data_IF_338532718596
#
_entry.id   IF_338532718596
#
_cell.length_a   1.000
_cell.length_b   1.000
_cell.length_c   1.000
_cell.angle_alpha   90.00
_cell.angle_beta   90.00
_cell.angle_gamma   90.00
#
_symmetry.space_group_name_H-M   'P 1'
#
loop_
_entity.id
_entity.type
_entity.pdbx_description
1 polymer ?
#
# COMPACT_ATOMS: atom_id res chain seq x y z
N UNK A 1 18.27 4.28 -27.05
CA UNK A 1 18.01 5.45 -27.10
C UNK A 1 18.21 6.05 -25.93
N UNK A 2 19.43 7.21 -25.67
CA UNK A 2 19.10 8.15 -24.34
C UNK A 2 18.00 9.56 -25.03
N UNK A 3 17.07 9.34 -23.96
CA UNK A 3 15.85 10.80 -24.33
C UNK A 3 16.87 12.37 -24.25
N UNK A 4 17.64 12.66 -24.17
CA UNK A 4 18.87 13.56 -24.54
C UNK A 4 18.84 13.96 -26.01
N UNK A 5 18.18 12.63 -26.77
CA UNK A 5 18.00 12.88 -28.21
C UNK A 5 17.05 14.43 -28.03
N UNK A 6 17.22 15.60 -28.60
CA UNK A 6 16.29 16.54 -29.08
C UNK A 6 14.99 16.09 -29.56
N UNK A 7 15.28 15.24 -30.49
CA UNK A 7 14.20 15.22 -31.31
C UNK A 7 12.76 14.18 -30.68
N UNK A 8 12.88 12.94 -29.42
CA UNK A 8 12.33 12.95 -28.88
C UNK A 8 11.55 14.05 -27.71
N UNK A 9 11.88 14.67 -27.10
CA UNK A 9 11.54 15.84 -26.57
C UNK A 9 11.06 16.89 -27.17
N UNK A 10 11.18 17.10 -28.23
CA UNK A 10 10.21 17.86 -29.30
C UNK A 10 8.90 17.46 -29.89
N UNK A 11 9.66 15.88 -29.96
CA UNK A 11 7.65 15.00 -30.26
C UNK A 11 7.00 15.08 -29.11
N UNK A 12 7.36 14.80 -27.89
CA UNK A 12 6.73 14.88 -26.64
C UNK A 12 5.97 16.03 -25.89
N UNK A 13 7.01 17.48 -26.76
CA UNK A 13 6.11 18.47 -26.37
C UNK A 13 5.27 18.87 -27.76
N UNK A 14 5.46 18.29 -28.77
CA UNK A 14 4.39 18.41 -29.82
C UNK A 14 3.01 18.11 -29.56
N UNK A 15 2.97 16.72 -29.06
CA UNK A 15 1.78 16.09 -28.41
C UNK A 15 1.11 16.51 -27.33
N UNK A 16 1.87 16.89 -26.26
CA UNK A 16 1.24 17.56 -25.24
C UNK A 16 1.26 18.89 -24.77
N UNK A 17 2.24 19.32 -25.24
CA UNK A 17 2.19 21.09 -24.96
C UNK A 17 3.73 21.19 -24.26
N UNK A 18 4.60 22.03 -24.55
CA UNK A 18 6.13 22.30 -23.90
C UNK A 18 5.99 22.58 -22.14
N UNK A 19 4.78 23.24 -21.66
CA UNK A 19 4.51 23.02 -20.11
C UNK A 19 4.47 21.87 -19.25
N UNK A 20 4.07 20.87 -20.03
CA UNK A 20 3.96 19.43 -20.01
C UNK A 20 5.14 18.70 -19.53
N UNK A 21 6.49 18.85 -20.15
CA UNK A 21 7.52 18.27 -20.39
C UNK A 21 8.75 18.78 -20.15
N UNK A 22 9.19 18.19 -18.70
CA UNK A 22 10.91 18.68 -18.69
C UNK A 22 11.88 18.20 -18.02
N UNK A 23 12.88 18.71 -18.25
CA UNK A 23 14.15 17.71 -17.78
C UNK A 23 15.18 18.82 -16.63
N UNK A 24 14.25 19.16 -15.89
CA UNK A 24 14.75 20.20 -14.86
C UNK A 24 15.16 19.67 -13.71
N UNK A 25 16.37 19.19 -13.57
CA UNK A 25 17.80 18.52 -12.65
C UNK A 25 16.66 17.98 -11.28
N UNK A 26 16.17 19.53 -10.76
CA UNK A 26 15.46 19.28 -9.11
C UNK A 26 14.06 18.48 -9.84
N UNK A 27 13.65 18.45 -10.42
CA UNK A 27 12.16 17.64 -10.89
C UNK A 27 12.84 16.25 -10.94
N UNK A 28 13.70 16.08 -12.08
CA UNK A 28 14.51 14.51 -12.75
C UNK A 28 14.87 13.87 -10.67
N UNK A 29 15.03 14.78 -10.05
CA UNK A 29 15.93 14.29 -8.88
C UNK A 29 14.70 13.69 -7.55
N UNK A 30 13.48 14.28 -7.78
CA UNK A 30 12.44 14.43 -7.27
C UNK A 30 11.42 13.20 -7.44
N UNK A 31 11.99 12.37 -9.08
CA UNK A 31 11.03 11.61 -9.36
C UNK A 31 12.40 10.43 -9.60
N UNK A 32 13.28 10.21 -8.74
CA UNK A 32 14.43 9.69 -8.82
C UNK A 32 14.44 8.39 -7.86
N UNK A 33 13.11 8.56 -6.96
CA UNK A 33 13.40 7.55 -5.70
C UNK A 33 12.12 7.52 -4.91
N UNK A 34 11.83 6.88 -4.18
CA UNK A 34 10.14 6.79 -3.19
C UNK A 34 10.85 6.37 -2.00
N UNK A 35 10.06 6.19 -0.72
CA UNK A 35 10.27 6.55 0.70
C UNK A 35 11.08 4.72 0.84
N UNK A 36 11.35 3.81 0.12
CA UNK A 36 12.41 3.01 0.18
C UNK A 36 13.64 3.56 0.71
N UNK A 37 14.61 2.24 0.49
CA UNK A 37 15.77 2.24 1.09
C UNK A 37 17.04 2.14 -0.45
N UNK A 38 15.91 1.71 -1.51
CA UNK A 38 16.50 1.71 -3.30
C UNK A 38 17.34 2.86 -3.31
N UNK A 39 18.44 2.20 -4.17
CA UNK A 39 19.25 3.23 -4.30
C UNK A 39 18.48 4.15 -5.65
N UNK A 40 18.51 5.92 -5.78
CA UNK A 40 17.84 6.61 -6.46
C UNK A 40 18.21 6.30 -7.81
N UNK A 41 17.80 6.27 -8.93
CA UNK A 41 18.04 6.54 -10.26
C UNK A 41 16.95 7.45 -11.10
N UNK A 42 17.72 8.99 -11.61
CA UNK A 42 16.55 9.89 -11.89
C UNK A 42 16.01 9.22 -13.67
N UNK A 43 14.98 9.88 -13.84
CA UNK A 43 14.51 9.33 -15.28
C UNK A 43 15.22 10.19 -16.33
N UNK A 44 15.08 10.05 -17.47
CA UNK A 44 15.47 11.45 -18.73
C UNK A 44 14.87 12.38 -18.90
N UNK A 45 13.28 12.18 -18.77
CA UNK A 45 12.55 13.51 -18.79
C UNK A 45 11.09 12.96 -17.87
N UNK A 46 10.71 14.04 -17.15
CA UNK A 46 9.16 13.62 -16.73
C UNK A 46 7.60 14.65 -17.73
N UNK A 47 7.29 14.35 -17.59
CA UNK A 47 5.77 14.02 -17.93
C UNK A 47 4.31 14.39 -17.22
N UNK A 48 3.82 16.10 -17.07
CA UNK A 48 2.25 15.87 -16.08
C UNK A 48 1.36 15.96 -17.61
N UNK A 49 0.67 14.85 -17.49
CA UNK A 49 -0.74 14.64 -18.65
C UNK A 49 -1.74 15.40 -18.04
N UNK A 50 -2.49 15.95 -18.26
CA UNK A 50 -4.09 16.60 -17.74
C UNK A 50 -4.67 15.88 -18.61
N UNK A 51 -4.97 14.66 -18.74
CA UNK A 51 -6.14 13.98 -19.44
C UNK A 51 -5.92 12.69 -20.34
N UNK A 52 -6.54 11.71 -20.60
CA UNK A 52 -6.49 10.46 -20.95
C UNK A 52 -5.30 10.61 -22.17
N UNK A 53 -6.07 11.17 -22.99
CA UNK A 53 -5.37 11.69 -24.24
C UNK A 53 -4.04 11.69 -24.07
N UNK A 54 -3.69 12.94 -23.63
CA UNK A 54 -2.50 12.84 -23.07
C UNK A 54 -1.26 11.80 -22.89
N UNK A 55 -2.18 10.95 -22.00
CA UNK A 55 -1.51 9.78 -21.91
C UNK A 55 -1.21 8.83 -22.46
N UNK A 56 -2.18 8.84 -23.73
CA UNK A 56 -1.93 7.83 -24.83
C UNK A 56 -1.16 8.72 -25.91
N UNK A 57 -1.14 9.73 -25.93
CA UNK A 57 -0.19 10.05 -27.04
C UNK A 57 1.50 9.99 -26.56
N UNK A 58 1.53 10.17 -25.21
CA UNK A 58 3.02 10.25 -24.62
C UNK A 58 3.27 8.34 -24.84
N UNK A 59 2.40 7.62 -24.42
CA UNK A 59 2.66 6.32 -24.59
C UNK A 59 2.87 5.78 -26.02
N UNK A 60 2.10 6.27 -27.02
CA UNK A 60 2.74 6.07 -28.61
C UNK A 60 3.74 6.58 -28.94
N UNK A 61 4.37 7.59 -28.58
CA UNK A 61 5.64 8.46 -28.38
C UNK A 61 6.64 7.57 -27.95
N UNK A 62 6.77 6.93 -26.73
CA UNK A 62 7.10 6.21 -25.95
C UNK A 62 7.42 4.36 -26.67
N UNK A 63 6.13 3.88 -27.10
CA UNK A 63 6.26 2.79 -27.67
C UNK A 63 7.25 2.80 -29.06
N UNK A 64 6.77 4.12 -29.82
CA UNK A 64 7.31 3.84 -31.18
C UNK A 64 9.24 4.05 -31.55
N UNK A 65 9.43 4.57 -29.83
CA UNK A 65 11.23 4.61 -29.94
C UNK A 65 11.45 3.50 -29.07
N UNK A 66 10.86 2.84 -28.09
CA UNK A 66 11.17 1.60 -27.22
C UNK A 66 11.88 2.09 -25.90
N UNK A 67 11.30 3.20 -25.21
CA UNK A 67 11.38 3.95 -24.08
C UNK A 67 10.70 3.54 -23.40
N UNK A 68 11.49 3.12 -21.75
CA UNK A 68 10.69 3.02 -20.62
C UNK A 68 9.99 4.10 -20.47
N UNK A 69 8.60 3.41 -19.93
CA UNK A 69 7.65 4.34 -18.86
C UNK A 69 7.38 3.96 -17.62
N UNK A 70 7.58 5.12 -16.97
CA UNK A 70 7.22 4.88 -15.32
C UNK A 70 6.27 5.52 -14.90
N UNK A 71 4.89 5.23 -14.54
CA UNK A 71 3.74 5.87 -13.67
C UNK A 71 4.48 6.22 -12.60
N UNK A 72 4.00 7.27 -12.37
CA UNK A 72 4.63 7.82 -10.84
C UNK A 72 3.33 8.95 -10.37
N UNK A 73 2.67 8.74 -9.13
CA UNK A 73 1.45 9.11 -8.17
C UNK A 73 3.17 10.50 -7.20
N UNK A 74 2.56 10.10 -6.18
CA UNK A 74 3.23 10.95 -5.15
C UNK A 74 4.87 10.35 -4.35
N UNK A 75 4.78 8.87 -5.32
CA UNK A 75 6.28 8.36 -4.34
C UNK A 75 6.15 7.76 -3.12
N UNK A 76 5.40 7.24 -2.80
CA UNK A 76 5.16 6.98 -1.45
C UNK A 76 5.21 5.62 -1.19
N UNK A 77 5.36 4.88 -2.17
CA UNK A 77 5.92 3.31 -2.28
C UNK A 77 7.09 2.91 -1.36
N UNK A 78 7.04 1.42 -1.10
CA UNK A 78 8.43 1.44 -0.22
C UNK A 78 9.48 0.29 -0.76
N UNK A 79 9.03 0.09 -2.08
CA UNK A 79 9.96 -1.92 -2.34
C UNK A 79 10.38 -1.18 -4.15
N UNK A 80 10.60 0.43 -4.24
CA UNK A 80 11.09 0.62 -5.54
C UNK A 80 9.98 0.64 -6.72
N UNK A 81 8.66 0.73 -6.63
CA UNK A 81 8.09 0.43 -7.32
C UNK A 81 8.40 1.47 -8.91
N UNK A 82 8.59 2.80 -8.25
CA UNK A 82 8.48 4.23 -9.02
C UNK A 82 10.19 4.71 -9.56
N UNK A 83 11.23 3.75 -8.84
CA UNK A 83 12.82 4.17 -9.30
C UNK A 83 12.92 3.67 -10.85
N UNK A 84 13.01 4.55 -11.70
CA UNK A 84 13.75 4.83 -13.29
C UNK A 84 14.75 3.60 -13.47
N UNK A 85 15.02 2.67 -13.17
CA UNK A 85 16.60 2.16 -13.38
C UNK A 85 17.10 1.82 -14.84
N UNK A 86 16.16 1.83 -15.99
CA UNK A 86 16.47 1.81 -17.52
C UNK A 86 15.95 3.44 -17.86
N UNK A 87 16.28 4.44 -17.00
CA UNK A 87 15.75 5.43 -16.96
C UNK A 87 14.59 5.64 -18.05
N UNK A 88 14.36 6.67 -19.07
CA UNK A 88 13.32 6.71 -19.61
C UNK A 88 11.93 8.08 -19.34
N UNK A 89 10.63 7.72 -19.41
CA UNK A 89 9.99 8.80 -19.69
C UNK A 89 8.92 8.56 -18.11
N UNK A 90 9.27 9.08 -16.55
CA UNK A 90 8.13 9.58 -15.51
C UNK A 90 7.02 10.14 -16.16
N UNK A 91 6.02 9.61 -16.13
CA UNK A 91 4.91 10.36 -16.19
C UNK A 91 4.05 10.35 -14.77
N UNK A 92 4.11 11.77 -14.49
CA UNK A 92 3.47 12.26 -13.29
C UNK A 92 1.85 12.43 -13.60
N UNK A 93 1.20 11.69 -12.17
CA UNK A 93 -0.04 12.41 -12.61
C UNK A 93 -0.89 13.46 -11.93
N UNK A 94 0.02 13.86 -11.48
CA UNK A 94 -0.70 15.00 -9.79
C UNK A 94 -1.31 16.39 -10.82
N UNK A 95 -1.48 16.48 -11.75
CA UNK A 95 -2.32 17.29 -13.16
C UNK A 95 -3.69 16.80 -13.21
N UNK A 96 -3.75 15.14 -13.22
CA UNK A 96 -4.80 14.55 -13.68
C UNK A 96 -5.70 14.15 -11.86
N UNK A 97 -6.12 15.02 -11.47
CA UNK A 97 -6.34 15.85 -9.72
C UNK A 97 -8.00 15.65 -9.44
N UNK A 98 -8.76 15.74 -10.38
CA UNK A 98 -10.13 15.94 -10.41
C UNK A 98 -10.93 14.58 -9.64
N UNK A 99 -11.96 15.02 -9.03
CA UNK A 99 -13.08 14.20 -8.85
C UNK A 99 -13.97 14.69 -9.96
N UNK A 100 -14.45 13.39 -10.60
CA UNK A 100 -15.50 13.52 -11.78
C UNK A 100 -16.58 13.33 -11.39
N UNK A 101 -17.23 12.51 -11.18
CA UNK A 101 -18.83 12.16 -10.56
C UNK A 101 -18.51 11.61 -9.26
N UNK A 102 -19.66 11.98 -8.19
CA UNK A 102 -20.06 11.31 -7.00
C UNK A 102 -21.58 10.96 -7.61
N UNK A 103 -21.84 9.58 -7.08
CA UNK A 103 -22.91 9.04 -7.26
C UNK A 103 -23.63 8.38 -6.01
N UNK A 104 -24.21 9.34 -5.41
CA UNK A 104 -24.67 8.76 -4.16
C UNK A 104 -25.68 7.47 -4.16
N UNK A 105 -26.28 7.44 -4.71
CA UNK A 105 -27.39 6.78 -4.69
C UNK A 105 -26.63 5.17 -5.05
N UNK A 106 -25.76 5.15 -6.21
CA UNK A 106 -24.91 3.94 -6.27
C UNK A 106 -23.60 3.51 -5.38
N UNK A 107 -23.53 4.55 -4.53
CA UNK A 107 -22.24 4.20 -3.88
C UNK A 107 -21.01 4.69 -4.67
N UNK A 108 -20.99 5.27 -5.31
CA UNK A 108 -20.05 4.87 -6.60
C UNK A 108 -19.34 6.62 -6.33
N UNK A 109 -18.19 6.83 -6.88
CA UNK A 109 -16.99 8.10 -7.20
C UNK A 109 -16.72 7.66 -8.60
N UNK A 110 -16.33 8.68 -9.40
CA UNK A 110 -15.59 8.25 -10.56
C UNK A 110 -14.45 9.26 -9.92
N UNK A 111 -13.12 9.26 -10.17
CA UNK A 111 -12.04 10.10 -10.15
C UNK A 111 -10.79 9.82 -11.10
N UNK A 112 -9.66 11.11 -11.06
CA UNK A 112 -8.79 10.94 -12.19
C UNK A 112 -7.38 10.22 -11.07
N UNK A 113 -6.70 9.34 -11.54
CA UNK A 113 -5.50 9.11 -10.80
C UNK A 113 -4.85 9.21 -9.98
N UNK A 114 -4.41 10.73 -9.90
CA UNK A 114 -3.92 12.12 -8.96
C UNK A 114 -4.49 12.48 -7.85
N UNK A 115 -5.93 11.94 -7.99
CA UNK A 115 -6.59 11.85 -6.85
C UNK A 115 -5.74 11.38 -5.66
N UNK A 116 -6.24 12.43 -4.19
CA UNK A 116 -5.39 11.81 -2.75
C UNK A 116 -6.61 11.22 -1.92
N UNK A 117 -6.60 9.73 -1.34
CA UNK A 117 -7.20 9.82 -0.20
C UNK A 117 -8.06 10.47 0.54
N UNK A 118 -7.06 11.58 1.14
CA UNK A 118 -7.44 12.67 1.75
C UNK A 118 -8.54 13.88 1.09
N UNK A 119 -8.03 13.99 -0.10
CA UNK A 119 -8.92 15.08 -1.23
C UNK A 119 -10.29 14.17 -1.15
N UNK A 120 -10.39 13.04 -1.76
CA UNK A 120 -11.64 12.52 -1.94
C UNK A 120 -12.41 12.57 -0.98
N UNK A 121 -12.17 12.07 0.73
CA UNK A 121 -12.54 11.83 2.13
C UNK A 121 -13.31 13.40 2.26
N UNK A 122 -12.49 14.73 1.67
CA UNK A 122 -12.97 15.32 1.89
C UNK A 122 -13.96 16.27 1.64
N UNK A 123 -14.45 15.96 0.06
CA UNK A 123 -15.52 16.10 -1.01
C UNK A 123 -16.69 14.99 -0.45
N UNK A 124 -16.53 13.42 -0.09
CA UNK A 124 -17.08 12.59 -0.18
C UNK A 124 -18.39 13.01 1.15
N UNK A 125 -17.58 13.84 2.09
CA UNK A 125 -18.09 13.79 3.57
C UNK A 125 -19.59 15.18 3.37
N UNK A 126 -19.58 15.30 2.06
CA UNK A 126 -20.41 16.75 2.17
C UNK A 126 -21.79 15.74 1.81
N UNK A 127 -21.86 14.13 1.14
CA UNK A 127 -22.70 13.83 0.79
C UNK A 127 -22.94 12.39 1.87
N UNK A 128 -22.26 12.65 3.08
CA UNK A 128 -22.30 11.27 4.03
C UNK A 128 -21.24 10.16 3.74
N UNK A 129 -20.94 10.31 2.98
CA UNK A 129 -19.97 8.92 2.14
C UNK A 129 -18.61 9.07 2.79
N UNK A 130 -17.73 8.11 2.43
CA UNK A 130 -16.78 8.05 2.90
C UNK A 130 -15.91 6.96 1.93
N UNK A 131 -14.71 6.63 1.64
CA UNK A 131 -13.87 5.98 1.25
C UNK A 131 -13.25 5.20 2.29
N UNK A 132 -12.93 3.82 2.10
CA UNK A 132 -12.31 3.04 3.12
C UNK A 132 -10.95 2.81 3.15
N UNK A 133 -10.59 2.67 2.03
CA UNK A 133 -8.80 2.48 2.51
C UNK A 133 -8.18 3.69 2.67
N UNK A 134 -7.49 3.30 3.63
CA UNK A 134 -6.58 4.06 4.57
C UNK A 134 -5.11 3.49 4.92
N UNK A 135 -4.22 3.72 3.53
CA UNK A 135 -2.78 3.37 3.64
C UNK A 135 -2.00 4.29 4.76
N UNK A 136 -1.17 4.30 5.04
CA UNK A 136 -0.15 4.86 5.95
C UNK A 136 -0.01 6.38 5.33
N UNK A 137 0.01 6.31 4.54
CA UNK A 137 0.52 7.52 3.85
C UNK A 137 -0.98 7.76 2.73
N UNK A 138 -0.58 9.19 2.91
CA UNK A 138 -2.04 9.76 1.94
C UNK A 138 -1.42 9.97 0.05
N UNK A 139 -1.48 8.61 -0.09
CA UNK A 139 -1.53 8.20 -1.13
C UNK A 139 -2.39 8.54 -2.56
N UNK A 140 -2.06 8.78 -4.00
CA UNK A 140 -3.17 8.66 -4.84
C UNK A 140 -4.00 7.60 -5.35
N UNK A 141 -5.31 7.88 -5.43
CA UNK A 141 -5.86 6.65 -5.87
C UNK A 141 -5.48 5.81 -7.00
N UNK A 142 -4.35 6.58 -8.08
CA UNK A 142 -4.34 5.41 -9.02
C UNK A 142 -2.58 4.66 -8.27
N UNK A 143 -1.93 5.13 -7.78
CA UNK A 143 -1.10 4.72 -6.80
C UNK A 143 -1.57 3.23 -5.61
N UNK A 144 -2.71 4.01 -4.96
CA UNK A 144 -3.07 2.85 -4.38
C UNK A 144 -3.63 1.65 -5.03
N UNK A 145 -4.26 2.34 -6.38
CA UNK A 145 -4.45 0.71 -7.10
C UNK A 145 -3.73 -0.14 -7.72
N UNK A 146 -2.62 0.72 -8.10
CA UNK A 146 -1.38 0.08 -9.17
C UNK A 146 -0.91 -0.76 -8.05
N UNK A 147 -0.54 -1.08 -6.58
CA UNK A 147 -0.19 -1.61 -5.51
C UNK A 147 -1.18 -2.27 -4.94
N UNK A 148 -2.07 -2.28 -4.74
CA UNK A 148 -3.33 -3.26 -4.53
C UNK A 148 -3.29 -3.25 -2.91
N UNK A 149 -3.46 -1.60 -2.57
CA UNK A 149 -3.38 -0.91 -1.25
C UNK A 149 -3.98 -1.19 -0.44
N UNK A 150 -4.15 -1.79 0.85
CA UNK A 150 -4.94 -1.68 1.84
C UNK A 150 -4.82 -0.71 3.03
N UNK A 151 -4.94 -0.90 4.25
CA UNK A 151 -4.77 -0.06 5.59
C UNK A 151 -5.48 -0.59 6.92
N UNK A 152 -5.26 0.17 7.80
CA UNK A 152 -6.41 -0.68 8.83
C UNK A 152 -7.72 -0.82 8.79
N UNK A 153 -8.59 -0.45 8.28
CA UNK A 153 -10.22 -0.65 7.69
C UNK A 153 -10.10 -1.90 6.85
N UNK A 154 -9.06 -2.67 6.19
CA UNK A 154 -9.11 -3.48 5.09
C UNK A 154 -10.03 -4.65 6.12
N UNK A 155 -9.80 -5.10 6.95
CA UNK A 155 -10.46 -6.29 7.90
C UNK A 155 -12.08 -6.30 7.60
N UNK A 156 -12.49 -4.93 8.00
CA UNK A 156 -13.71 -4.99 7.75
C UNK A 156 -14.72 -4.72 6.14
N UNK A 157 -13.85 -3.96 5.68
CA UNK A 157 -14.16 -3.46 4.55
C UNK A 157 -13.60 -3.95 2.81
N UNK A 158 -12.61 -4.34 3.10
CA UNK A 158 -11.48 -4.92 2.31
C UNK A 158 -10.09 -4.11 2.09
N UNK A 159 -9.46 -4.37 0.75
CA UNK A 159 -8.71 -3.69 0.30
C UNK A 159 -8.90 -3.28 -1.26
N UNK A 160 -8.21 -2.30 -1.61
CA UNK A 160 -8.40 -1.56 -3.02
C UNK A 160 -9.26 -2.50 -3.92
N UNK A 161 -8.75 -3.50 -4.22
CA UNK A 161 -9.10 -4.80 -5.63
C UNK A 161 -10.62 -4.66 -4.80
N UNK A 162 -11.23 -5.15 -3.77
CA UNK A 162 -12.87 -4.86 -3.44
C UNK A 162 -13.11 -3.16 -3.75
N UNK A 163 -12.49 -2.45 -3.76
CA UNK A 163 -13.38 -1.03 -4.30
C UNK A 163 -13.34 -0.64 -5.80
N UNK A 164 -12.41 -1.13 -6.44
CA UNK A 164 -12.06 -1.09 -8.25
C UNK A 164 -13.69 -1.54 -8.39
N UNK A 165 -14.62 -0.68 -9.21
CA UNK A 165 -15.71 -1.27 -10.09
C UNK A 165 -15.07 -1.57 -11.58
N UNK A 166 -14.59 -0.17 -12.25
CA UNK A 166 -13.75 0.23 -13.07
C UNK A 166 -12.88 1.01 -13.12
N UNK A 167 -11.45 0.47 -13.97
CA UNK A 167 -10.50 1.29 -14.43
C UNK A 167 -10.82 1.73 -15.63
N UNK A 168 -10.18 2.75 -16.42
CA UNK A 168 -9.89 3.50 -17.49
C UNK A 168 -8.41 3.01 -17.45
N UNK A 169 -7.91 2.75 -18.53
CA UNK A 169 -6.14 2.29 -18.75
C UNK A 169 -5.87 2.63 -20.23
N UNK A 170 -4.98 3.32 -19.94
CA UNK A 170 -4.39 3.54 -21.83
C UNK A 170 -2.91 1.97 -21.55
N UNK A 171 -2.86 1.35 -21.99
CA UNK A 171 -2.33 0.03 -23.02
C UNK A 171 -1.14 0.31 -23.31
N UNK A 172 -0.34 -0.29 -23.44
CA UNK A 172 1.38 -0.39 -24.19
C UNK A 172 0.90 0.22 -25.99
N UNK A 173 0.42 -0.45 -26.62
CA UNK A 173 -0.17 -0.07 -27.67
C UNK A 173 -0.80 2.05 -28.07
N UNK A 174 -1.47 2.56 -26.36
CA UNK A 174 -1.45 3.60 -26.72
C UNK A 174 -3.28 3.43 -26.92
N UNK A 175 -4.16 2.12 -26.59
CA UNK A 175 -5.58 1.83 -26.95
C UNK A 175 -5.81 2.45 -25.61
N UNK A 176 -6.92 3.30 -25.03
CA UNK A 176 -7.87 3.25 -23.90
C UNK A 176 -9.14 2.09 -23.70
N UNK A 177 -9.06 1.86 -22.85
CA UNK A 177 -10.10 0.17 -22.53
C UNK A 177 -10.53 0.81 -21.09
N UNK A 178 -11.90 0.17 -20.63
CA UNK A 178 -12.25 0.11 -19.50
C UNK A 178 -12.32 -1.29 -19.20
N UNK A 179 -11.97 -1.95 -17.92
CA UNK A 179 -12.33 -2.79 -17.07
C UNK A 179 -13.06 -3.50 -16.78
N UNK A 180 -14.15 -2.52 -16.65
CA UNK A 180 -15.41 -3.13 -15.89
C UNK A 180 -16.06 -2.27 -16.21
N UNK A 181 -17.25 -2.29 -15.13
CA UNK A 181 -18.77 -1.59 -15.32
C UNK A 181 -19.01 -1.17 -14.17
N UNK A 182 -20.33 -0.20 -13.78
CA UNK A 182 -20.96 0.05 -12.42
C UNK A 182 -21.85 -0.31 -11.77
N UNK A 183 -21.91 -1.83 -12.42
CA UNK A 183 -22.78 -2.68 -11.50
C UNK A 183 -22.19 -3.47 -10.99
N UNK A 184 -22.52 -3.72 -9.54
CA UNK A 184 -22.56 -4.42 -8.27
C UNK A 184 -21.98 -5.87 -8.62
N UNK A 185 -22.37 -6.41 -9.55
CA UNK A 185 -22.19 -7.73 -10.20
C UNK A 185 -22.38 -7.91 -11.36
N UNK A 186 -21.17 -8.88 -12.16
CA UNK A 186 -20.91 -8.94 -13.64
C UNK A 186 -20.45 -10.60 -13.35
N UNK A 187 -20.92 -11.30 -14.61
CA UNK A 187 -20.28 -12.20 -14.65
C UNK A 187 -20.28 -12.45 -16.26
N UNK A 188 -19.70 -11.61 -17.05
CA UNK A 188 -19.35 -11.18 -18.17
C UNK A 188 -18.19 -11.03 -18.56
N UNK A 189 -17.50 -12.00 -19.34
CA UNK A 189 -15.98 -12.06 -19.30
C UNK A 189 -15.12 -12.16 -18.46
N UNK A 190 -13.60 -12.21 -18.76
CA UNK A 190 -12.71 -12.11 -17.54
C UNK A 190 -12.59 -11.22 -16.59
N UNK A 191 -11.92 -10.91 -15.51
CA UNK A 191 -12.82 -9.78 -14.36
C UNK A 191 -10.75 -8.87 -14.69
N UNK A 192 -11.15 -8.30 -15.12
CA UNK A 192 -9.61 -7.19 -15.75
C UNK A 192 -9.39 -6.47 -14.37
N UNK A 193 -10.36 -5.70 -13.70
CA UNK A 193 -9.69 -4.93 -12.80
C UNK A 193 -9.10 -5.48 -11.79
N UNK A 194 -9.39 -6.78 -11.45
CA UNK A 194 -8.35 -7.30 -10.90
C UNK A 194 -7.20 -7.74 -11.54
N UNK A 195 -6.95 -7.89 -12.87
CA UNK A 195 -5.75 -8.23 -13.71
C UNK A 195 -4.40 -6.72 -13.28
N UNK A 196 -5.35 -5.67 -13.58
CA UNK A 196 -4.74 -4.12 -13.48
C UNK A 196 -4.64 -3.86 -11.93
N UNK A 197 -5.45 -4.39 -10.99
CA UNK A 197 -5.20 -3.75 -9.61
C UNK A 197 -4.31 -4.63 -9.14
N UNK A 198 -2.77 -4.38 -8.70
CA UNK A 198 -1.78 -4.77 -7.96
C UNK A 198 -0.61 -5.64 -8.85
N UNK A 199 -0.86 -4.16 -10.16
CA UNK A 199 -0.25 -4.59 -11.96
C UNK A 199 1.19 -3.64 -11.57
N UNK A 200 1.22 -2.95 -10.66
CA UNK A 200 2.39 -1.62 -10.32
C UNK A 200 2.99 -0.79 -11.11
N UNK A 201 1.77 -0.59 -12.42
CA UNK A 201 1.87 -0.27 -13.63
C UNK A 201 3.04 -0.77 -14.93
N UNK A 202 2.97 -2.23 -14.71
CA UNK A 202 3.81 -2.62 -15.35
C UNK A 202 2.76 -3.40 -16.67
N UNK A 203 1.22 -2.95 -16.58
CA UNK A 203 0.53 -3.65 -17.74
C UNK A 203 -0.63 -2.66 -18.20
N UNK A 204 -0.15 -1.47 -17.66
CA UNK A 204 -0.70 0.10 -18.31
C UNK A 204 -0.79 1.32 -17.78
N UNK A 205 -1.40 2.38 -17.70
CA UNK A 205 -1.34 3.38 -17.18
C UNK A 205 -3.07 3.23 -16.66
N UNK A 206 -3.24 3.28 -15.43
CA UNK A 206 -4.63 3.95 -15.06
C UNK A 206 -5.18 5.50 -15.23
N UNK A 207 -5.92 5.92 -15.72
CA UNK A 207 -6.51 7.45 -16.15
C UNK A 207 -7.68 7.69 -15.53
N UNK A 208 -8.56 6.48 -15.35
CA UNK A 208 -9.68 6.96 -14.19
C UNK A 208 -10.06 5.64 -13.48
N UNK A 209 -11.14 6.20 -11.90
CA UNK A 209 -10.92 5.21 -11.22
C UNK A 209 -12.41 4.96 -10.77
N UNK A 210 -13.21 4.04 -11.12
CA UNK A 210 -14.75 4.21 -10.57
C UNK A 210 -14.63 3.34 -9.16
N UNK A 211 -14.82 3.92 -8.03
CA UNK A 211 -14.58 3.50 -6.39
C UNK A 211 -15.66 3.00 -6.05
N UNK A 212 -16.00 2.09 -5.34
CA UNK A 212 -17.39 2.21 -4.42
C UNK A 212 -16.70 2.82 -2.89
N UNK A 213 -17.76 3.12 -2.68
CA UNK A 213 -18.04 4.03 -1.25
C UNK A 213 -19.08 3.78 -0.09
N UNK A 214 -19.03 4.47 1.12
CA UNK A 214 -19.44 3.66 2.33
C UNK A 214 -20.06 5.25 2.61
N UNK A 215 -21.71 4.92 3.24
CA UNK A 215 -22.02 5.54 4.37
C UNK A 215 -20.88 5.78 5.49
N UNK A 216 -21.17 6.70 6.29
CA UNK A 216 -19.89 7.46 7.28
C UNK A 216 -20.88 6.67 8.36
N UNK A 217 -20.32 5.56 9.43
CA UNK A 217 -21.40 5.43 10.45
C UNK A 217 -22.02 6.07 11.38
N UNK A 218 -22.61 5.99 11.81
CA UNK A 218 -23.65 6.82 12.51
C UNK A 218 -22.65 6.54 13.78
N UNK A 219 -22.47 5.73 14.45
CA UNK A 219 -21.76 5.73 16.20
C UNK A 219 -20.11 4.91 15.53
N UNK A 220 -19.01 5.80 15.99
CA UNK A 220 -17.84 4.60 16.13
C UNK A 220 -17.01 4.68 17.67
N UNK A 221 -16.89 3.77 17.79
CA UNK A 221 -16.53 3.46 19.23
C UNK A 221 -14.78 3.03 18.73
N UNK A 222 -14.08 3.82 20.04
CA UNK A 222 -12.30 2.83 19.29
C UNK A 222 -12.10 2.44 21.07
N UNK A 223 -11.06 1.75 20.90
CA UNK A 223 -10.68 0.89 22.32
C UNK A 223 -9.03 0.57 22.28
N UNK A 224 -8.70 0.61 23.68
CA UNK A 224 -7.26 0.49 23.72
C UNK A 224 -6.69 -0.69 24.55
N UNK A 225 -6.49 -2.03 24.02
CA UNK A 225 -6.10 -2.97 25.01
C UNK A 225 -4.72 -3.86 25.55
N UNK A 226 -4.39 -4.09 26.12
CA UNK A 226 -3.08 -3.84 26.90
C UNK A 226 -2.86 -5.81 27.38
N UNK A 227 -2.01 -6.26 26.65
CA UNK A 227 -1.94 -7.77 26.83
C UNK A 227 -0.39 -8.21 27.57
N UNK A 228 -0.83 -9.17 28.36
CA UNK A 228 0.68 -9.41 29.39
C UNK A 228 1.92 -10.29 28.12
N UNK A 229 1.12 -10.52 26.87
CA UNK A 229 2.35 -10.96 25.65
C UNK A 229 1.71 -10.73 24.44
N UNK A 230 2.07 -10.80 23.41
CA UNK A 230 2.31 -10.75 22.20
C UNK A 230 0.81 -12.03 21.82
N UNK A 231 1.60 -13.33 21.94
CA UNK A 231 0.44 -14.58 21.65
C UNK A 231 -0.61 -14.17 22.61
N UNK A 232 -1.05 -13.67 23.43
CA UNK A 232 -2.69 -13.23 24.27
C UNK A 232 -3.54 -12.65 23.52
N UNK A 233 -2.73 -11.32 23.00
CA UNK A 233 -3.05 -10.15 21.94
C UNK A 233 -4.24 -10.88 20.83
N UNK A 234 -2.52 -11.66 19.79
CA UNK A 234 -3.33 -12.31 18.95
C UNK A 234 -4.47 -13.26 18.87
N UNK A 235 -4.32 -14.33 19.90
CA UNK A 235 -5.23 -15.30 20.33
C UNK A 235 -6.96 -14.73 20.62
N UNK A 236 -6.70 -13.29 21.05
CA UNK A 236 -7.43 -12.27 21.30
C UNK A 236 -8.54 -12.01 20.11
N UNK A 237 -7.89 -11.67 18.85
CA UNK A 237 -7.86 -11.13 17.88
C UNK A 237 -8.54 -12.53 17.05
N UNK A 238 -7.79 -13.65 16.79
CA UNK A 238 -8.52 -14.88 16.03
C UNK A 238 -9.77 -14.87 16.70
N UNK A 239 -10.16 -15.01 18.08
CA UNK A 239 -11.27 -15.16 19.18
C UNK A 239 -12.40 -14.15 18.76
N UNK A 240 -12.13 -12.88 18.54
CA UNK A 240 -12.79 -11.94 17.70
C UNK A 240 -13.60 -11.98 16.42
N UNK A 241 -12.87 -12.54 15.50
CA UNK A 241 -13.19 -12.86 14.19
C UNK A 241 -13.89 -13.73 14.05
N UNK A 242 -13.52 -15.27 15.10
CA UNK A 242 -14.03 -16.12 15.06
C UNK A 242 -15.72 -16.20 15.66
N UNK A 243 -15.49 -14.92 16.59
CA UNK A 243 -17.11 -14.61 17.01
C UNK A 243 -17.92 -14.08 16.21
N UNK A 244 -17.16 -13.26 14.89
CA UNK A 244 -18.06 -12.59 14.32
C UNK A 244 -18.63 -11.54 14.61
N UNK A 245 -17.45 -10.87 15.54
CA UNK A 245 -17.90 -9.57 15.99
C UNK A 245 -16.91 -8.49 14.86
N UNK A 246 -18.34 -7.55 14.07
CA UNK A 246 -17.83 -6.63 12.97
C UNK A 246 -16.88 -5.70 13.12
N UNK A 247 -15.94 -5.91 13.80
CA UNK A 247 -14.62 -5.09 13.94
C UNK A 247 -14.22 -4.43 12.94
N UNK A 248 -13.79 -3.23 13.05
CA UNK A 248 -13.64 -2.16 11.67
C UNK A 248 -12.32 -2.02 11.75
N UNK A 249 -11.73 -2.35 12.86
CA UNK A 249 -10.39 -1.77 12.37
C UNK A 249 -9.38 -2.72 13.93
N UNK A 250 -8.41 -3.62 13.71
CA UNK A 250 -7.84 -3.97 14.80
C UNK A 250 -6.17 -3.95 14.50
N UNK A 251 -5.41 -3.68 15.29
CA UNK A 251 -4.51 -3.06 14.88
C UNK A 251 -3.33 -3.56 16.24
N UNK A 252 -2.03 -4.15 15.97
CA UNK A 252 -1.22 -4.92 16.79
C UNK A 252 -0.13 -3.74 17.17
N UNK A 253 0.74 -3.37 18.02
CA UNK A 253 1.56 -1.74 18.55
C UNK A 253 2.32 -3.28 19.67
N UNK A 254 3.44 -3.88 19.83
CA UNK A 254 4.52 -4.55 20.39
C UNK A 254 4.95 -3.39 21.76
N UNK A 255 5.31 -4.25 22.86
CA UNK A 255 5.77 -3.35 23.87
C UNK A 255 7.09 -2.37 23.09
N UNK A 256 8.06 -2.54 22.44
CA UNK A 256 9.15 -1.50 22.31
C UNK A 256 8.48 -0.46 21.56
N UNK A 257 7.64 -0.53 20.40
CA UNK A 257 6.86 0.58 19.73
C UNK A 257 5.61 0.78 20.61
N UNK A 258 5.20 0.57 21.53
CA UNK A 258 4.28 1.61 22.58
C UNK A 258 4.95 2.48 23.14
N UNK A 259 6.47 1.75 23.89
CA UNK A 259 7.66 3.10 24.29
C UNK A 259 7.74 3.82 23.42
N UNK A 260 7.71 3.77 22.25
CA UNK A 260 8.13 4.62 21.02
C UNK A 260 6.97 5.62 20.56
N UNK A 261 5.26 5.29 21.05
CA UNK A 261 3.98 5.75 20.98
C UNK A 261 4.26 7.04 21.99
N UNK A 262 4.49 6.27 23.00
CA UNK A 262 4.52 7.24 24.16
C UNK A 262 5.59 8.35 24.41
N UNK A 263 6.40 8.42 24.21
CA UNK A 263 7.71 9.29 24.15
C UNK A 263 7.38 10.12 22.92
N UNK A 264 6.56 9.99 21.75
CA UNK A 264 6.57 10.77 20.62
C UNK A 264 5.25 11.95 20.51
N UNK A 265 4.34 10.97 21.24
CA UNK A 265 2.93 11.35 21.53
C UNK A 265 2.46 12.23 23.06
N UNK A 266 3.63 12.12 23.50
CA UNK A 266 3.35 12.48 24.99
C UNK A 266 1.58 11.57 25.60
N UNK A 267 1.89 10.40 25.62
CA UNK A 267 1.15 9.32 26.33
C UNK A 267 1.78 8.98 27.72
N UNK A 268 0.90 8.17 28.07
CA UNK A 268 0.93 7.46 29.28
C UNK A 268 0.34 5.95 29.10
N UNK A 269 0.23 5.12 28.11
CA UNK A 269 0.15 4.12 28.16
C UNK A 269 1.09 2.92 28.60
N UNK A 270 0.35 2.09 28.74
CA UNK A 270 0.99 0.80 29.15
C UNK A 270 2.46 0.35 28.25
N UNK A 271 3.14 0.15 28.55
CA UNK A 271 4.53 -0.11 27.93
C UNK A 271 4.12 -1.45 27.82
N UNK A 272 3.04 -1.82 27.39
CA UNK A 272 2.88 -3.92 26.39
C UNK A 272 2.32 -3.83 25.45
N UNK A 273 2.19 -5.23 24.95
CA UNK A 273 1.39 -5.52 23.61
C UNK A 273 0.05 -4.41 23.33
N UNK A 274 -0.40 -4.27 22.64
CA UNK A 274 -1.21 -3.69 22.53
C UNK A 274 -2.54 -4.13 21.50
N UNK A 275 -3.51 -3.97 21.31
CA UNK A 275 -4.18 -3.64 20.70
C UNK A 275 -5.47 -2.72 20.01
N UNK A 276 -4.94 -1.73 19.07
CA UNK A 276 -5.83 -0.78 19.02
C UNK A 276 -6.97 -1.24 18.30
N UNK A 277 -8.47 -1.03 18.54
CA UNK A 277 -9.81 -1.53 17.77
C UNK A 277 -10.06 -0.32 17.70
N UNK A 278 -11.59 -0.66 16.46
CA UNK A 278 -12.46 0.15 15.98
C UNK A 278 -13.70 -0.24 15.91
N UNK A 279 -14.50 0.14 15.94
CA UNK A 279 -16.44 -0.77 15.63
C UNK A 279 -17.04 0.71 15.34
N UNK A 280 -17.63 -0.12 14.02
CA UNK A 280 -18.43 0.73 13.03
C UNK A 280 -20.01 0.27 13.42
N UNK A 281 -21.19 1.23 13.75
CA UNK A 281 -22.42 0.79 14.06
C UNK A 281 -23.54 1.77 14.21
N UNK A 282 -24.22 1.26 14.61
CA UNK A 282 -25.34 2.12 15.13
C UNK A 282 -25.24 1.57 16.69
N UNK A 283 -26.27 2.50 17.77
CA UNK A 283 -25.56 2.73 19.25
C UNK A 283 -26.16 0.93 20.00
N UNK A 284 -27.14 0.32 19.51
CA UNK A 284 -27.25 -0.86 20.09
C UNK A 284 -26.30 -2.11 19.63
N UNK A 285 -25.96 -1.99 18.50
CA UNK A 285 -25.19 -2.94 17.99
C UNK A 285 -23.79 -2.47 18.78
N UNK A 286 -23.51 -1.58 18.51
CA UNK A 286 -21.94 -1.24 19.21
C UNK A 286 -21.77 -1.46 20.48
N UNK A 287 -22.69 -1.35 21.51
CA UNK A 287 -23.00 -2.04 22.87
C UNK A 287 -22.75 -3.45 23.00
N UNK A 288 -23.23 -4.12 22.26
CA UNK A 288 -23.55 -5.42 22.53
C UNK A 288 -22.18 -5.79 21.52
N UNK A 289 -21.47 -5.28 21.17
CA UNK A 289 -19.86 -5.64 20.24
C UNK A 289 -19.21 -4.89 21.15
N UNK A 290 -19.18 -4.14 21.84
CA UNK A 290 -18.45 -3.44 22.65
C UNK A 290 -18.25 -4.58 23.89
N UNK A 291 -19.30 -5.20 24.41
CA UNK A 291 -19.42 -5.86 25.77
C UNK A 291 -18.76 -7.62 25.71
N UNK A 292 -19.41 -7.89 24.10
CA UNK A 292 -18.85 -9.14 23.60
C UNK A 292 -17.26 -9.33 23.60
N UNK A 293 -17.00 -8.13 22.91
CA UNK A 293 -15.56 -7.81 22.66
C UNK A 293 -15.13 -7.97 24.12
N UNK A 294 -15.20 -7.18 24.94
CA UNK A 294 -14.53 -7.13 26.62
C UNK A 294 -14.85 -8.68 27.33
N UNK A 295 -15.53 -9.29 26.63
CA UNK A 295 -15.65 -10.55 27.29
C UNK A 295 -14.53 -11.38 26.49
N UNK A 296 -14.34 -11.25 25.30
CA UNK A 296 -13.73 -12.45 24.71
C UNK A 296 -11.98 -11.78 24.96
N UNK A 297 -11.66 -10.88 25.14
CA UNK A 297 -10.61 -10.00 25.79
C UNK A 297 -9.65 -10.25 26.77
N UNK A 298 -10.83 -10.53 27.90
CA UNK A 298 -10.86 -11.16 29.29
C UNK A 298 -10.16 -12.45 29.60
N UNK A 299 -10.77 -13.23 28.39
CA UNK A 299 -10.12 -14.20 28.70
C UNK A 299 -8.67 -14.87 27.94
N UNK A 300 -8.33 -13.57 27.16
CA UNK A 300 -6.69 -13.38 26.74
C UNK A 300 -5.99 -12.81 27.62
N UNK A 301 -6.18 -13.08 28.92
CA UNK A 301 -5.00 -11.91 29.90
C UNK A 301 -4.55 -11.03 29.86
N UNK A 302 -5.79 -10.22 29.16
CA UNK A 302 -5.97 -8.66 29.37
C UNK A 302 -5.65 -7.74 30.07
N UNK A 303 -4.68 -7.09 30.05
CA UNK A 303 -4.61 -6.29 31.82
C UNK A 303 -5.23 -5.19 32.01
N UNK A 304 -5.59 -4.71 30.78
CA UNK A 304 -6.52 -3.21 30.70
C UNK A 304 -7.28 -3.26 29.66
N UNK A 305 -8.28 -2.69 29.69
CA UNK A 305 -9.15 -2.17 27.68
C UNK A 305 -9.42 -0.90 28.72
N UNK A 306 -9.37 0.13 27.70
CA UNK A 306 -10.50 1.31 27.57
C UNK A 306 -11.11 1.96 26.22
N UNK A 307 -12.20 1.67 26.43
CA UNK A 307 -12.66 2.55 25.36
C UNK A 307 -13.50 3.75 25.66
N UNK A 308 -13.17 4.40 23.90
CA UNK A 308 -13.34 6.00 23.86
C UNK A 308 -14.54 6.06 22.64
N UNK A 309 -15.36 6.85 23.49
CA UNK A 309 -16.86 7.22 22.22
C UNK A 309 -16.63 8.77 21.61
N UNK A 310 -15.30 9.38 22.77
CA UNK A 310 -15.29 10.74 22.35
C UNK A 310 -14.94 11.08 21.06
N UNK A 311 -15.02 11.74 20.25
CA UNK A 311 -14.47 11.93 18.75
C UNK A 311 -12.92 12.54 18.97
N UNK A 312 -12.66 13.75 19.85
CA UNK A 312 -11.44 14.06 20.21
C UNK A 312 -10.28 12.62 20.35
N UNK A 313 -11.31 12.10 21.73
CA UNK A 313 -10.00 11.03 22.44
C UNK A 313 -10.27 10.13 21.05
N UNK A 314 -11.02 9.46 20.57
CA UNK A 314 -10.31 8.38 19.49
C UNK A 314 -9.54 8.78 18.27
N UNK A 315 -9.70 10.13 18.07
CA UNK A 315 -8.69 10.94 17.44
C UNK A 315 -7.14 11.34 17.59
N UNK A 316 -7.04 11.01 19.24
CA UNK A 316 -5.64 10.97 19.70
C UNK A 316 -5.31 9.85 19.90
N UNK A 317 -6.13 8.59 20.00
CA UNK A 317 -5.94 7.52 20.24
C UNK A 317 -5.26 6.70 18.63
N UNK A 318 -6.07 7.00 18.04
CA UNK A 318 -5.70 6.83 16.25
C UNK A 318 -4.38 7.46 15.88
N UNK A 319 -4.07 8.73 16.06
CA UNK A 319 -2.81 9.63 15.44
C UNK A 319 -1.51 9.19 16.42
N UNK A 320 -1.56 8.69 17.61
CA UNK A 320 -0.96 8.02 18.27
C UNK A 320 -0.14 6.71 17.44
N UNK A 321 -1.25 5.73 16.82
CA UNK A 321 -0.84 4.79 16.24
C UNK A 321 -0.10 4.78 14.59
N UNK A 322 -0.84 6.01 13.72
CA UNK A 322 -0.49 6.48 12.94
C UNK A 322 1.35 6.77 12.66
N UNK A 323 1.47 8.17 14.02
CA UNK A 323 2.23 8.47 13.76
C UNK A 323 3.98 7.49 14.39
N UNK A 324 3.47 5.97 14.44
CA UNK A 324 4.25 5.60 15.01
C UNK A 324 5.50 5.48 14.02
N UNK A 325 5.63 5.27 12.92
CA UNK A 325 6.85 5.42 11.61
C UNK A 325 7.78 6.84 12.22
N UNK A 326 7.03 7.88 12.09
CA UNK A 326 7.58 8.76 12.60
C UNK A 326 8.12 9.47 14.06
N UNK A 327 7.46 8.14 15.10
CA UNK A 327 8.29 7.98 16.01
C UNK A 327 9.61 7.29 16.42
N UNK A 328 9.44 6.11 15.60
CA UNK A 328 10.92 5.55 15.31
C UNK A 328 11.84 6.41 14.62
N UNK A 329 11.58 7.06 13.49
CA UNK A 329 12.54 8.14 13.16
C UNK A 329 12.93 9.37 13.84
N UNK A 330 11.77 10.17 14.49
CA UNK A 330 12.63 10.66 15.31
C UNK A 330 13.45 10.01 16.88
N UNK A 331 13.00 9.37 17.10
CA UNK A 331 13.90 8.58 18.10
C UNK A 331 14.87 8.24 17.91
N UNK A 332 15.63 7.71 16.59
CA UNK A 332 16.53 7.70 16.20
C UNK A 332 17.35 8.42 15.35
N UNK A 333 17.30 9.21 15.64
CA UNK A 333 18.34 10.39 14.67
C UNK A 333 19.42 9.97 13.92
N UNK A 334 19.52 10.20 12.36
CA UNK A 334 20.48 9.56 11.88
C UNK A 334 20.56 8.20 11.08
N UNK A 335 19.42 7.63 11.40
CA UNK A 335 19.43 6.05 10.81
C UNK A 335 18.40 6.32 10.19
N UNK A 336 18.11 5.30 8.81
CA UNK A 336 16.52 5.42 8.19
C UNK A 336 15.87 4.13 8.69
N UNK A 337 15.08 4.48 7.91
CA UNK A 337 13.74 3.38 8.33
C UNK A 337 13.57 2.87 7.14
N UNK A 338 13.58 1.42 7.56
CA UNK A 338 13.30 0.42 6.93
C UNK A 338 12.23 -0.61 7.21
N UNK A 339 11.34 -0.46 6.21
CA UNK A 339 9.67 -1.50 6.75
C UNK A 339 9.97 -2.51 6.22
N UNK A 340 9.80 -3.72 6.72
CA UNK A 340 8.55 -4.81 6.42
C UNK A 340 7.80 -5.24 6.38
N UNK A 341 7.43 -6.28 5.55
CA UNK A 341 5.73 -6.30 5.10
C UNK A 341 5.85 -7.92 4.37
N UNK A 342 4.74 -8.75 5.38
CA UNK A 342 4.49 -10.18 4.99
C UNK A 342 3.51 -10.38 5.76
N UNK A 343 2.16 -11.25 5.06
CA UNK A 343 1.00 -12.01 5.08
C UNK A 343 1.10 -12.96 5.74
N UNK A 344 0.79 -13.81 6.40
CA UNK A 344 0.02 -15.32 6.83
C UNK A 344 -0.82 -15.41 7.09
N UNK A 345 -1.66 -16.57 6.92
CA UNK A 345 -2.78 -17.54 7.43
C UNK A 345 -3.24 -16.56 8.92
N UNK A 346 -3.73 -16.49 9.64
CA UNK A 346 -4.13 -16.05 10.72
C UNK A 346 -3.90 -16.91 11.66
N UNK A 347 -4.18 -18.18 11.62
CA UNK A 347 -4.05 -19.45 12.48
C UNK A 347 -2.26 -19.14 12.61
N UNK A 348 -1.55 -18.78 11.81
CA UNK A 348 0.34 -18.57 12.13
C UNK A 348 0.65 -17.12 12.19
N UNK A 349 -0.02 -16.51 12.69
CA UNK A 349 0.05 -15.10 13.20
C UNK A 349 0.78 -14.44 14.56
N UNK A 350 0.34 -15.49 15.08
CA UNK A 350 1.25 -15.59 17.03
C UNK A 350 2.81 -16.50 16.51
N UNK A 351 2.91 -17.26 15.70
CA UNK A 351 4.13 -17.93 15.73
C UNK A 351 4.98 -16.94 14.51
N UNK A 352 4.50 -16.40 13.78
CA UNK A 352 5.06 -15.64 12.88
C UNK A 352 5.68 -14.44 13.72
N UNK A 353 4.79 -13.67 14.17
CA UNK A 353 5.57 -12.37 14.87
C UNK A 353 6.29 -12.77 16.24
N UNK A 354 6.37 -13.54 17.00
CA UNK A 354 7.07 -14.38 17.69
C UNK A 354 8.41 -14.82 17.25
N UNK A 355 8.46 -15.53 15.91
CA UNK A 355 9.52 -15.67 15.07
C UNK A 355 10.16 -14.35 14.54
N UNK A 356 9.31 -13.33 14.45
CA UNK A 356 10.21 -12.18 13.61
C UNK A 356 11.22 -11.26 15.46
N UNK A 357 10.26 -11.24 16.59
CA UNK A 357 10.43 -11.13 17.24
C UNK A 357 12.22 -11.60 18.19
N UNK A 358 12.14 -13.26 17.84
CA UNK A 358 13.17 -13.31 18.57
C UNK A 358 14.15 -13.67 17.07
N UNK A 359 13.98 -13.04 16.03
CA UNK A 359 15.12 -12.76 14.68
C UNK A 359 15.75 -11.33 15.00
N UNK A 360 14.46 -10.41 15.49
CA UNK A 360 15.08 -9.13 16.13
C UNK A 360 15.98 -8.88 17.15
N UNK A 361 16.18 -9.51 17.69
CA UNK A 361 17.02 -9.88 19.19
C UNK A 361 18.38 -10.93 18.96
N UNK A 362 17.98 -11.66 18.32
CA UNK A 362 19.14 -12.83 17.80
C UNK A 362 20.03 -11.54 16.98
N UNK A 363 19.32 -11.40 15.81
CA UNK A 363 20.51 -10.37 14.75
C UNK A 363 20.53 -9.26 15.68
N UNK A 364 20.37 -8.90 16.66
CA UNK A 364 20.76 -6.98 17.42
C UNK A 364 20.12 -6.14 17.01
N UNK A 365 19.34 -6.08 15.73
CA UNK A 365 18.64 -4.95 15.67
C UNK A 365 17.43 -3.87 16.41
N UNK A 366 17.72 -2.73 16.25
CA UNK A 366 16.77 -1.77 16.95
C UNK A 366 15.25 -1.68 15.52
N UNK A 367 14.68 -2.22 16.44
CA UNK A 367 13.26 -2.05 15.50
C UNK A 367 12.10 -2.78 16.33
N UNK A 368 10.54 -2.27 16.07
CA UNK A 368 9.65 -3.36 16.61
C UNK A 368 8.61 -3.33 15.88
N UNK A 369 7.75 -4.09 16.11
CA UNK A 369 6.47 -5.04 15.56
C UNK A 369 4.93 -4.60 15.56
N UNK A 370 4.69 -3.95 14.67
CA UNK A 370 3.26 -3.66 14.39
C UNK A 370 2.34 -4.42 13.21
N UNK A 371 1.32 -3.93 13.02
CA UNK A 371 0.41 -4.66 12.23
C UNK A 371 -1.21 -4.84 12.29
N UNK A 372 -1.49 -5.13 10.78
CA UNK A 372 -3.00 -4.99 10.38
C UNK A 372 -3.65 -6.46 10.91
N UNK A 373 -3.32 -6.96 12.18
CA UNK A 373 -3.38 -8.53 12.09
C UNK A 373 -4.87 -8.81 12.18
N UNK A 374 -6.05 -8.13 11.59
CA UNK A 374 -7.18 -8.66 11.67
C UNK A 374 -7.15 -9.33 10.20
N UNK A 375 -5.70 -9.14 9.28
CA UNK A 375 -5.78 -9.74 8.08
C UNK A 375 -4.69 -10.28 8.20
N UNK A 376 -4.00 -10.83 9.01
CA UNK A 376 -2.85 -11.58 9.40
C UNK A 376 -1.40 -11.11 8.52
N UNK A 377 -1.63 -9.65 8.16
CA UNK A 377 -0.33 -8.21 7.77
C UNK A 377 0.63 -8.03 9.06
N UNK A 378 1.65 -8.27 9.11
CA UNK A 378 2.39 -7.33 10.10
C UNK A 378 3.62 -6.91 9.57
N UNK A 379 4.20 -6.03 10.19
CA UNK A 379 4.98 -5.09 9.98
C UNK A 379 6.56 -4.92 10.97
N UNK A 380 7.64 -4.94 10.50
CA UNK A 380 8.56 -4.59 11.44
C UNK A 380 9.15 -3.28 10.89
N UNK A 381 8.98 -2.42 11.82
CA UNK A 381 9.91 -0.80 11.54
C UNK A 381 11.42 -0.88 12.24
N UNK A 382 12.59 -1.16 11.09
CA UNK A 382 14.06 -1.25 11.64
C UNK A 382 14.63 0.17 11.13
N UNK A 383 15.23 0.88 12.36
CA UNK A 383 16.07 1.85 12.31
C UNK A 383 17.56 1.44 12.27
N UNK A 384 17.96 1.11 10.93
CA UNK A 384 19.56 1.04 10.39
C UNK A 384 20.39 1.93 9.88
N UNK A 385 21.35 2.10 10.38
CA UNK A 385 22.57 3.01 9.93
C UNK A 385 23.07 2.28 8.64
N UNK A 386 22.80 3.45 7.55
CA UNK A 386 23.05 3.10 6.15
C UNK A 386 24.75 3.11 6.28
N UNK A 387 25.73 3.54 6.63
CA UNK A 387 27.22 3.39 6.77
C UNK A 387 27.81 2.37 7.14
N UNK A 388 26.77 1.34 8.32
CA UNK A 388 27.11 0.00 8.72
C UNK A 388 26.79 -0.88 7.85
N UNK A 389 27.60 -1.48 7.16
CA UNK A 389 27.34 -2.61 5.97
C UNK A 389 26.95 -4.06 6.23
N UNK A 390 27.33 -4.26 8.16
CA UNK A 390 27.71 -5.24 8.50
C UNK A 390 25.59 -5.07 9.08
N UNK A 391 25.51 -4.19 9.76
CA UNK A 391 24.08 -3.91 10.22
C UNK A 391 23.20 -3.82 8.84
N UNK A 392 23.44 -2.90 7.66
CA UNK A 392 22.39 -3.40 6.53
C UNK A 392 22.33 -4.80 6.36
N UNK A 393 23.29 -5.51 5.76
CA UNK A 393 23.11 -6.58 6.09
C UNK A 393 22.30 -7.65 6.93
N UNK A 394 22.26 -7.31 8.13
CA UNK A 394 22.08 -7.92 9.42
C UNK A 394 20.08 -7.46 9.21
N UNK A 395 19.74 -6.59 8.91
CA UNK A 395 18.52 -6.13 8.76
C UNK A 395 17.82 -6.78 7.46
N UNK A 396 18.87 -6.51 6.24
CA UNK A 396 18.24 -7.27 4.89
C UNK A 396 18.10 -8.89 4.75
N UNK A 397 18.95 -9.64 5.95
CA UNK A 397 18.81 -11.09 6.41
C UNK A 397 17.98 -11.22 7.20
N UNK A 398 17.33 -10.29 8.21
CA UNK A 398 16.28 -10.28 9.08
C UNK A 398 14.82 -9.99 8.02
N UNK A 399 14.72 -9.73 7.39
CA UNK A 399 13.80 -9.35 6.51
C UNK A 399 13.65 -10.45 5.33
N UNK A 400 14.23 -11.41 5.31
CA UNK A 400 14.74 -12.55 3.81
C UNK A 400 14.10 -13.73 5.01
N UNK A 401 14.94 -13.79 6.44
CA UNK A 401 13.86 -14.82 7.34
C UNK A 401 12.43 -14.19 7.41
N UNK A 402 12.22 -13.47 7.32
CA UNK A 402 10.72 -13.92 8.23
C UNK A 402 9.71 -13.66 6.87
N UNK A 403 10.24 -13.12 5.81
CA UNK A 403 9.30 -13.50 4.39
C UNK A 403 9.86 -15.17 3.78
N UNK A 404 10.75 -15.83 3.99
CA UNK A 404 11.06 -17.50 4.24
C UNK A 404 9.99 -17.98 5.06
N UNK A 405 9.64 -17.41 6.49
CA UNK A 405 9.00 -18.32 7.43
C UNK A 405 7.31 -18.12 6.82
N UNK A 406 7.03 -16.83 6.42
CA UNK A 406 5.66 -16.48 6.13
C UNK A 406 5.53 -17.70 4.43
N UNK A 407 6.22 -17.22 3.62
CA UNK A 407 5.99 -18.50 2.31
C UNK A 407 6.13 -19.82 2.73
N UNK A 408 6.51 -20.07 4.21
CA UNK A 408 6.74 -21.98 4.53
C UNK A 408 5.52 -22.22 5.16
N UNK A 409 4.71 -21.01 5.29
CA UNK A 409 3.39 -21.27 5.92
C UNK A 409 1.92 -20.91 5.15
N UNK A 410 2.35 -20.70 3.72
CA UNK A 410 1.25 -20.34 2.68
C UNK A 410 1.18 -18.88 3.09
N UNK A 411 1.75 -17.82 3.43
CA UNK A 411 1.72 -16.43 3.23
C UNK A 411 1.92 -16.17 2.20
N UNK A 412 2.41 -14.73 2.33
CA UNK A 412 3.17 -14.50 1.33
C UNK A 412 3.94 -12.86 1.38
N UNK A 413 4.89 -12.84 0.70
CA UNK A 413 5.91 -11.90 0.85
C UNK A 413 6.01 -10.59 0.77
N UNK A 414 4.59 -10.06 0.52
CA UNK A 414 4.06 -8.97 0.41
C UNK A 414 2.54 -8.58 1.19
N UNK A 415 2.15 -8.10 1.95
CA UNK A 415 1.03 -8.18 2.59
C UNK A 415 0.23 -6.76 1.39
N UNK A 416 1.03 -5.57 1.93
CA UNK A 416 0.27 -4.21 1.32
C UNK A 416 1.35 -3.51 0.46
N UNK A 417 2.70 -3.90 0.62
CA UNK A 417 3.53 -2.67 0.07
C UNK A 417 3.95 -2.95 -1.62
N UNK A 418 3.36 -4.56 -2.01
CA UNK A 418 3.58 -4.92 -3.36
C UNK A 418 5.35 -5.43 -3.46
N UNK A 419 5.65 -5.82 -4.81
CA UNK A 419 6.46 -6.70 -4.93
C UNK A 419 7.99 -4.97 -5.50
N UNK A 420 7.48 -4.09 -6.15
CA UNK A 420 8.44 -3.48 -6.84
C UNK A 420 9.91 -4.06 -7.60
N UNK A 421 11.20 -3.94 -6.90
CA UNK A 421 12.12 -4.58 -6.80
C UNK A 421 12.48 -5.39 -5.91
N UNK A 422 12.09 -4.50 -4.66
CA UNK A 422 12.68 -5.27 -3.74
C UNK A 422 12.01 -6.64 -3.06
N UNK A 423 10.94 -6.93 -3.97
CA UNK A 423 10.38 -8.31 -3.33
C UNK A 423 10.82 -9.36 -4.49
N UNK A 424 11.14 -8.86 -5.74
CA UNK A 424 11.16 -9.42 -6.69
C UNK A 424 11.54 -11.23 -6.84
N UNK A 425 12.96 -11.14 -5.90
CA UNK A 425 13.60 -12.31 -5.57
C UNK A 425 12.70 -13.79 -4.77
N UNK A 426 11.73 -13.29 -4.50
CA UNK A 426 10.58 -14.44 -3.81
C UNK A 426 9.36 -14.95 -4.76
N UNK A 427 9.72 -14.03 -5.75
CA UNK A 427 8.18 -14.50 -6.82
C UNK A 427 8.37 -15.70 -7.49
N UNK A 428 9.34 -16.42 -7.37
CA UNK A 428 9.78 -18.04 -8.00
C UNK A 428 9.15 -18.96 -7.10
N UNK A 429 9.55 -18.16 -5.74
CA UNK A 429 9.22 -19.52 -4.79
C UNK A 429 7.90 -19.03 -4.02
N UNK A 430 7.23 -17.89 -4.30
CA UNK A 430 5.80 -17.91 -4.02
C UNK A 430 5.27 -18.40 -4.84
N UNK A 431 5.17 -17.90 -6.37
CA UNK A 431 4.24 -18.30 -7.30
C UNK A 431 4.27 -19.53 -7.92
N UNK A 432 5.67 -20.06 -7.74
CA UNK A 432 5.77 -21.04 -8.63
C UNK A 432 5.58 -20.80 -10.21
N UNK A 433 5.07 -22.13 -10.93
CA UNK A 433 4.14 -22.16 -12.05
C UNK A 433 3.51 -21.21 -12.34
N UNK A 434 2.95 -20.43 -11.50
CA UNK A 434 2.12 -19.05 -11.53
C UNK A 434 2.48 -17.99 -12.60
N UNK A 435 3.90 -17.69 -11.85
CA UNK A 435 4.82 -16.66 -12.01
C UNK A 435 4.61 -16.64 -13.66
N UNK A 436 5.31 -17.85 -14.67
CA UNK A 436 4.91 -17.80 -15.98
C UNK A 436 4.20 -17.35 -17.05
N UNK A 437 3.15 -17.47 -15.85
CA UNK A 437 1.94 -17.40 -16.34
C UNK A 437 1.32 -15.55 -16.43
N UNK A 438 1.94 -15.26 -15.29
CA UNK A 438 1.83 -13.60 -15.08
C UNK A 438 2.78 -12.63 -16.33
N UNK A 439 4.30 -13.73 -16.97
CA UNK A 439 5.18 -12.75 -17.38
C UNK A 439 4.31 -13.13 -19.36
N UNK A 440 3.90 -14.37 -19.29
CA UNK A 440 2.78 -14.10 -20.24
C UNK A 440 1.90 -13.33 -20.39
N UNK A 441 1.06 -12.92 -19.66
CA UNK A 441 0.31 -11.58 -19.49
C UNK A 441 0.61 -10.59 -20.04
N UNK A 442 2.13 -10.34 -18.90
CA UNK A 442 3.06 -9.14 -19.71
C UNK A 442 3.26 -9.06 -20.71
N UNK A 443 3.79 -10.12 -20.93
CA UNK A 443 4.24 -9.91 -22.97
C UNK A 443 3.59 -10.16 -23.87
N UNK A 444 1.86 -10.04 -23.32
CA UNK A 444 0.73 -10.42 -24.27
C UNK A 444 0.29 -8.63 -24.52
N UNK A 445 0.53 -7.78 -23.52
CA UNK A 445 -0.26 -6.92 -23.32
C UNK A 445 1.64 -5.61 -23.83
N UNK A 446 2.48 -6.27 -22.69
CA UNK A 446 3.31 -5.39 -23.46
C UNK A 446 4.36 -5.95 -23.93
N UNK A 447 4.64 -6.25 -25.30
CA UNK A 447 5.21 -7.21 -26.09
C UNK A 447 7.01 -6.79 -25.92
N UNK A 448 7.10 -5.56 -26.06
CA UNK A 448 8.38 -4.38 -26.05
C UNK A 448 8.83 -4.08 -24.38
N UNK A 449 8.47 -4.93 -23.75
CA UNK A 449 8.79 -4.85 -21.77
C UNK A 449 9.27 -3.13 -21.63
N UNK A 450 7.97 -2.20 -22.02
CA UNK A 450 8.85 -0.54 -22.03
C UNK A 450 7.81 -0.03 -20.57
N UNK A 451 6.70 -0.89 -20.18
CA UNK A 451 6.05 -0.30 -18.87
C UNK A 451 6.35 -1.12 -17.63
N UNK A 452 6.88 0.01 -17.05
CA UNK A 452 7.51 0.12 -15.26
C UNK A 452 8.40 -1.01 -15.34
N UNK A 453 10.13 -1.39 -16.37
CA UNK A 453 10.57 -2.33 -16.30
C UNK A 453 11.15 -2.82 -15.11
N UNK A 454 11.51 -4.27 -14.93
CA UNK A 454 12.49 -4.76 -13.75
C UNK A 454 11.32 -4.63 -12.75
N UNK A 455 10.25 -4.73 -12.98
CA UNK A 455 9.44 -4.76 -11.35
C UNK A 455 8.10 -5.75 -11.85
N UNK A 456 7.98 -6.40 -10.46
CA UNK A 456 6.67 -7.50 -10.58
C UNK A 456 6.78 -8.80 -11.08
N UNK A 457 7.74 -8.78 -12.54
CA UNK A 457 7.59 -10.03 -12.85
C UNK A 457 9.31 -9.80 -13.71
N UNK A 458 9.75 -10.52 -14.48
CA UNK A 458 10.74 -10.60 -15.40
C UNK A 458 10.33 -9.84 -16.93
N UNK A 459 11.45 -8.71 -17.31
CA UNK A 459 10.65 -7.98 -18.29
C UNK A 459 11.63 -8.79 -20.03
N UNK A 460 12.77 -9.33 -19.48
CA UNK A 460 13.02 -10.11 -21.25
C UNK A 460 12.85 -11.37 -21.05
N UNK A 461 12.34 -11.75 -22.48
CA UNK A 461 12.21 -12.90 -22.77
C UNK A 461 13.48 -14.05 -22.54
N UNK A 462 14.70 -13.50 -22.86
CA UNK A 462 15.46 -14.56 -22.47
C UNK A 462 15.92 -14.83 -21.15
N UNK A 463 15.70 -14.17 -20.30
CA UNK A 463 15.48 -14.81 -18.76
C UNK A 463 14.34 -15.92 -18.84
N UNK A 464 13.78 -15.94 -19.70
CA UNK A 464 12.64 -17.13 -19.59
C UNK A 464 13.10 -18.51 -20.16
N UNK A 465 14.50 -18.32 -20.35
CA UNK A 465 15.48 -19.70 -20.51
C UNK A 465 15.98 -20.32 -19.49
#
# INVERSE_FOLDING_TARGET
MSVKDSRLLDELREVVGSHQVTVNETVLDQHSRDESYHTPSPPDVVVFPESSEDVSAIVKVASAHQIPIIPFGLGTSLEGHVIPYDKGITIDFSQMNKILEVREKDFLVKVQPGVTRTQLNKELKKYGLFFSVDPGADATLGGMAATNASGTTSVKYGVMRDQVRDLEVVLPDGEVIHTGNMAQKSSSGYHLNSLFVGSEGTLGCITELTLRVYGIPEHIVAARASFTTVDDAVEAVVSILQAGVPIARVELVDEPSMIQVNRFSDTDYKEKPTLFLEFHGNEAGLNQDVEFTNEIVSDHQCEEIVFETDTAARNKLWEARHNLAYAYVHGYPGRKLMVTDVCVPISELSGAVQHAREKLEELKLIGGILGHVGDGNYHTSLMIDLNDHDEVKRAELYNEMIVEYALERNGTCTGEHGVGVGKMKYQEREHGGALKVMEKIKFALDPEGIFNPHKLVHTKKEELR
#
